data_IF_450250478398
#
_entry.id   IF_450250478398
#
_cell.length_a   1.000
_cell.length_b   1.000
_cell.length_c   1.000
_cell.angle_alpha   90.00
_cell.angle_beta   90.00
_cell.angle_gamma   90.00
#
_symmetry.space_group_name_H-M   'P 1'
#
loop_
_entity.id
_entity.type
_entity.pdbx_description
1 polymer ?
#
# COMPACT_ATOMS: atom_id res chain seq x y z
N UNK A 1 49.94 32.98 40.74
CA UNK A 1 49.21 31.98 39.84
C UNK A 1 48.44 31.18 40.58
N UNK A 2 47.02 31.48 39.50
CA UNK A 2 45.69 31.27 39.94
C UNK A 2 45.57 31.10 38.47
N UNK A 3 45.16 30.29 37.96
CA UNK A 3 44.34 29.85 36.88
C UNK A 3 42.71 29.54 37.12
N UNK A 4 41.84 30.32 36.78
CA UNK A 4 40.19 29.90 36.31
C UNK A 4 40.01 29.16 35.45
N UNK A 5 39.38 28.28 35.85
CA UNK A 5 38.65 27.54 34.60
C UNK A 5 37.50 28.05 33.81
N UNK A 6 37.60 28.07 32.49
CA UNK A 6 36.26 28.54 31.73
C UNK A 6 35.22 27.21 31.76
N UNK A 7 33.93 27.31 32.13
CA UNK A 7 32.67 26.21 32.22
C UNK A 7 32.40 26.68 30.80
N UNK A 8 32.47 26.22 29.63
CA UNK A 8 31.66 26.19 28.29
C UNK A 8 30.20 25.42 28.33
N UNK A 9 29.43 26.17 28.68
CA UNK A 9 28.28 25.70 28.49
C UNK A 9 27.79 25.06 27.26
N UNK A 10 27.74 23.94 26.71
CA UNK A 10 27.12 23.57 25.75
C UNK A 10 25.65 23.42 25.32
N UNK A 11 24.96 24.60 24.54
CA UNK A 11 23.48 24.44 24.49
C UNK A 11 23.19 23.27 23.59
N UNK A 12 23.01 22.32 23.51
CA UNK A 12 22.31 21.34 22.75
C UNK A 12 20.94 21.44 22.11
N UNK A 13 20.95 22.24 20.58
CA UNK A 13 19.70 22.51 20.00
C UNK A 13 19.12 21.32 19.55
N UNK A 14 18.34 20.84 20.22
CA UNK A 14 16.93 20.07 19.83
C UNK A 14 16.72 20.40 18.66
N UNK A 15 16.57 20.71 17.34
CA UNK A 15 15.73 20.45 16.69
C UNK A 15 14.76 19.74 16.23
N UNK A 16 13.74 20.32 16.58
CA UNK A 16 12.43 19.36 16.66
C UNK A 16 12.20 19.05 14.87
N UNK A 17 12.31 17.52 15.22
CA UNK A 17 12.28 16.49 14.08
C UNK A 17 10.63 16.62 13.30
N UNK A 18 10.65 18.26 12.66
CA UNK A 18 8.91 17.87 11.76
C UNK A 18 8.71 17.03 11.36
N UNK A 19 8.40 16.42 10.85
CA UNK A 19 8.07 14.84 10.24
C UNK A 19 7.14 15.50 8.62
N UNK A 20 8.54 15.28 7.72
CA UNK A 20 7.58 16.24 6.48
C UNK A 20 6.63 15.09 6.00
N UNK A 21 5.68 15.85 6.35
CA UNK A 21 3.96 15.27 5.65
C UNK A 21 4.93 15.47 3.83
N UNK A 22 5.36 14.61 3.21
CA UNK A 22 5.89 14.77 2.25
C UNK A 22 3.92 14.88 1.22
N UNK A 23 3.97 16.08 0.84
CA UNK A 23 2.73 16.04 0.05
C UNK A 23 2.96 15.12 -1.50
N UNK A 24 2.42 13.90 -0.94
CA UNK A 24 2.33 12.83 -2.11
C UNK A 24 0.98 13.82 -3.52
N UNK A 25 0.55 15.15 -3.36
CA UNK A 25 0.08 15.87 -4.39
C UNK A 25 1.03 16.36 -4.87
N UNK A 26 2.33 15.90 -5.78
CA UNK A 26 3.15 16.72 -6.93
C UNK A 26 2.32 17.46 -8.28
N UNK A 27 2.74 17.92 -8.39
CA UNK A 27 1.87 19.32 -9.43
C UNK A 27 1.31 18.82 -10.57
N UNK A 28 1.16 16.97 -10.71
CA UNK A 28 0.41 16.29 -11.63
C UNK A 28 0.23 14.78 -11.21
N UNK A 29 -0.42 14.66 -9.75
CA UNK A 29 -0.84 13.60 -9.63
C UNK A 29 -2.20 13.57 -10.26
N UNK A 30 -2.59 12.10 -11.08
CA UNK A 30 -3.87 11.94 -10.77
C UNK A 30 -4.10 10.93 -10.24
N UNK A 31 -5.86 10.95 -10.14
CA UNK A 31 -6.39 10.11 -9.59
C UNK A 31 -6.57 8.72 -9.92
N UNK A 32 -6.00 7.74 -9.80
CA UNK A 32 -6.80 6.15 -10.72
C UNK A 32 -7.88 5.53 -9.95
N UNK A 33 -7.87 5.76 -8.45
CA UNK A 33 -9.12 4.93 -8.47
C UNK A 33 -9.71 6.15 -6.80
N UNK A 34 -10.75 6.12 -6.78
CA UNK A 34 -11.78 7.12 -5.22
C UNK A 34 -12.65 6.18 -4.76
N UNK A 35 -12.92 5.36 -5.47
CA UNK A 35 -14.32 4.01 -5.32
C UNK A 35 -15.56 5.03 -5.06
N UNK A 36 -15.70 6.63 -5.73
CA UNK A 36 -16.97 6.94 -5.34
C UNK A 36 -17.64 6.90 -6.63
N UNK A 37 -17.24 5.95 -7.55
CA UNK A 37 -18.75 5.79 -8.71
C UNK A 37 -18.75 4.49 -8.26
N UNK A 38 -18.46 3.85 -7.41
CA UNK A 38 -18.84 2.41 -7.01
C UNK A 38 -19.71 2.42 -5.63
N UNK A 39 -21.23 1.23 -5.67
CA UNK A 39 -21.79 1.27 -4.73
C UNK A 39 -21.25 0.61 -3.18
N UNK A 40 -21.55 1.55 -2.47
CA UNK A 40 -21.33 1.07 -1.11
C UNK A 40 -21.64 -0.24 -0.94
N UNK A 41 -21.18 -1.90 0.14
CA UNK A 41 -21.68 -2.90 0.41
C UNK A 41 -21.36 -3.27 -1.04
N UNK A 42 -21.46 -3.37 -2.33
CA UNK A 42 -20.83 -3.71 -3.21
C UNK A 42 -19.47 -3.99 -4.23
N UNK A 43 -19.73 -4.96 -4.66
CA UNK A 43 -17.92 -5.46 -5.11
C UNK A 43 -18.23 -4.20 -6.53
N UNK A 44 -16.78 -3.39 -6.95
CA UNK A 44 -16.95 -2.39 -7.53
C UNK A 44 -17.06 -2.69 -9.09
N UNK A 45 -17.70 -2.50 -10.11
CA UNK A 45 -18.29 -2.84 -11.22
C UNK A 45 -17.71 -3.24 -12.24
N UNK A 46 -16.00 -1.94 -12.49
CA UNK A 46 -14.86 -2.10 -13.11
C UNK A 46 -13.64 -2.85 -12.60
N UNK A 47 -14.02 -3.40 -11.46
CA UNK A 47 -12.60 -4.46 -11.35
C UNK A 47 -13.37 -5.83 -11.47
N UNK A 48 -12.41 -6.42 -11.50
CA UNK A 48 -12.35 -8.39 -11.69
C UNK A 48 -11.83 -9.25 -10.39
N UNK A 49 -12.08 -10.17 -10.13
CA UNK A 49 -11.79 -10.78 -8.91
C UNK A 49 -10.90 -12.44 -10.18
N UNK A 50 -9.97 -12.54 -9.43
CA UNK A 50 -9.51 -13.73 -9.99
C UNK A 50 -10.21 -15.09 -10.03
N UNK A 51 -10.79 -15.42 -9.04
CA UNK A 51 -11.75 -16.45 -9.15
C UNK A 51 -12.92 -16.08 -8.23
N UNK A 52 -14.44 -16.37 -8.24
CA UNK A 52 -15.34 -15.98 -7.90
C UNK A 52 -15.48 -15.65 -6.43
N UNK A 53 -15.00 -16.55 -5.82
CA UNK A 53 -15.12 -16.48 -3.98
C UNK A 53 -14.39 -15.00 -3.98
N UNK A 54 -13.65 -14.29 -4.61
CA UNK A 54 -13.20 -12.99 -4.32
C UNK A 54 -14.51 -12.17 -4.23
N UNK A 55 -15.77 -12.49 -4.75
CA UNK A 55 -16.47 -10.92 -5.02
C UNK A 55 -16.88 -11.15 -3.18
N UNK A 56 -17.06 -11.91 -2.51
CA UNK A 56 -17.03 -12.18 -0.98
C UNK A 56 -16.38 -11.59 -0.25
N UNK A 57 -15.37 -11.12 -0.43
CA UNK A 57 -13.96 -11.00 0.07
C UNK A 57 -13.77 -9.23 -0.23
N UNK A 58 -13.92 -8.76 -1.31
CA UNK A 58 -14.29 -7.53 -1.73
C UNK A 58 -15.16 -6.64 -1.59
N UNK A 59 -15.46 -5.15 -0.55
CA UNK A 59 -16.66 -4.67 -1.06
C UNK A 59 -16.41 -3.35 -0.85
N UNK A 60 -17.16 -2.19 -1.78
CA UNK A 60 -16.95 -0.80 -1.52
C UNK A 60 -17.27 -0.63 -0.04
N UNK A 61 -16.77 0.05 1.39
CA UNK A 61 -16.97 0.81 2.04
C UNK A 61 -16.90 2.31 2.05
N UNK A 62 -17.26 3.31 2.78
CA UNK A 62 -17.55 4.37 3.53
C UNK A 62 -17.06 4.87 4.54
N UNK A 63 -15.99 5.35 5.10
CA UNK A 63 -15.85 6.08 6.62
C UNK A 63 -15.86 8.03 6.27
N UNK A 64 -16.39 8.33 6.85
CA UNK A 64 -16.02 9.60 6.88
C UNK A 64 -16.09 10.46 6.01
N UNK A 65 -16.56 10.29 4.66
CA UNK A 65 -16.71 10.53 3.38
C UNK A 65 -15.53 9.99 2.28
N UNK A 66 -15.00 8.81 2.56
CA UNK A 66 -13.84 8.17 2.12
C UNK A 66 -14.49 7.11 1.51
N UNK A 67 -14.20 6.82 0.42
CA UNK A 67 -14.50 5.82 -0.12
C UNK A 67 -13.33 4.90 -0.49
N UNK A 68 -13.67 4.11 0.03
CA UNK A 68 -11.91 2.54 -0.21
C UNK A 68 -12.86 1.24 -0.09
N UNK A 69 -11.92 0.46 -0.93
CA UNK A 69 -11.86 -1.28 -1.00
C UNK A 69 -11.60 -1.60 0.65
N UNK A 70 -12.44 -2.69 0.81
CA UNK A 70 -12.24 -2.67 1.96
C UNK A 70 -12.44 -4.55 1.70
N UNK A 71 -11.24 -5.35 2.00
CA UNK A 71 -11.41 -6.55 2.30
C UNK A 71 -11.32 -7.30 3.33
N UNK A 72 -12.07 -8.44 3.19
CA UNK A 72 -12.58 -9.75 4.65
C UNK A 72 -12.39 -11.12 4.15
N UNK A 73 -11.21 -11.43 4.87
CA UNK A 73 -10.77 -12.89 3.87
C UNK A 73 -10.81 -13.70 4.91
N UNK A 74 -10.72 -15.42 5.63
CA UNK A 74 -11.05 -16.25 6.11
C UNK A 74 -10.01 -17.16 5.09
N UNK A 75 -9.44 -17.61 5.49
CA UNK A 75 -8.36 -18.69 4.78
C UNK A 75 -8.66 -18.80 3.19
N UNK A 76 -8.83 -17.96 2.91
CA UNK A 76 -8.60 -17.13 1.08
C UNK A 76 -7.68 -16.11 1.06
N UNK A 77 -6.83 -16.41 0.14
CA UNK A 77 -5.42 -15.58 -0.92
C UNK A 77 -6.33 -15.38 -2.07
N UNK A 78 -6.57 -13.93 -2.34
CA UNK A 78 -7.03 -13.78 -3.66
C UNK A 78 -7.19 -12.33 -3.90
N UNK A 79 -6.76 -12.36 -5.23
CA UNK A 79 -6.67 -10.79 -5.80
C UNK A 79 -7.73 -10.49 -6.79
N UNK A 80 -8.37 -9.03 -6.47
CA UNK A 80 -9.06 -8.92 -7.67
C UNK A 80 -8.31 -7.25 -8.31
N UNK A 81 -8.77 -6.83 -9.11
CA UNK A 81 -7.60 -6.00 -10.53
C UNK A 81 -8.97 -5.18 -11.06
N UNK A 82 -8.33 -4.04 -11.62
CA UNK A 82 -8.51 -3.75 -12.25
C UNK A 82 -7.90 -2.86 -13.46
N UNK A 83 -7.91 -2.90 -14.68
CA UNK A 83 -6.78 -1.79 -15.76
C UNK A 83 -7.42 -0.73 -15.56
N UNK A 84 -6.20 -0.07 -15.74
CA UNK A 84 -5.96 1.61 -15.54
C UNK A 84 -5.59 2.46 -16.75
N UNK A 85 -6.19 2.52 -17.81
CA UNK A 85 -6.11 2.51 -19.14
C UNK A 85 -5.88 4.43 -19.27
N UNK A 86 -5.67 4.92 -18.09
CA UNK A 86 -5.12 6.27 -18.18
C UNK A 86 -4.29 6.93 -17.44
N UNK A 87 -3.35 5.67 -16.48
CA UNK A 87 -2.04 5.81 -16.64
C UNK A 87 -0.96 5.10 -17.33
N UNK A 88 0.15 6.22 -17.54
CA UNK A 88 1.28 5.74 -18.09
C UNK A 88 2.22 5.61 -16.98
N UNK A 89 2.94 4.60 -16.62
CA UNK A 89 4.01 4.32 -15.93
C UNK A 89 5.72 5.11 -16.16
N UNK A 90 5.49 5.28 -17.73
CA UNK A 90 7.06 6.34 -18.59
C UNK A 90 6.74 7.80 -17.89
N UNK A 91 5.08 8.28 -17.84
CA UNK A 91 4.75 9.71 -17.82
C UNK A 91 4.92 9.76 -15.96
N UNK A 92 4.03 8.81 -15.49
CA UNK A 92 4.26 8.69 -13.97
C UNK A 92 4.65 7.43 -13.20
N UNK A 93 5.95 7.22 -12.70
CA UNK A 93 6.50 6.25 -12.19
C UNK A 93 6.33 6.09 -10.41
N UNK A 94 5.46 7.19 -10.32
CA UNK A 94 5.38 7.25 -8.79
C UNK A 94 3.87 6.98 -8.59
N UNK A 95 3.34 5.66 -7.83
CA UNK A 95 2.44 5.57 -7.41
C UNK A 95 2.10 5.78 -6.17
N UNK A 96 1.23 6.43 -5.43
CA UNK A 96 0.48 6.83 -4.07
C UNK A 96 -0.87 6.39 -3.92
N UNK A 97 -0.61 5.30 -2.67
CA UNK A 97 -2.01 4.59 -1.97
C UNK A 97 -1.91 4.83 -0.36
N UNK A 98 -3.04 4.22 0.09
CA UNK A 98 -3.20 4.85 1.43
C UNK A 98 -3.82 3.40 2.07
N UNK A 99 -3.48 2.87 3.15
CA UNK A 99 -4.43 1.38 3.28
C UNK A 99 -4.09 1.23 4.96
N UNK A 100 -5.17 0.61 5.47
CA UNK A 100 -5.28 0.39 6.83
C UNK A 100 -5.40 -0.91 7.09
N UNK A 101 -4.54 -1.96 7.43
CA UNK A 101 -4.91 -2.87 8.06
C UNK A 101 -5.64 -3.00 9.21
N UNK A 102 -6.94 -3.81 9.79
CA UNK A 102 -7.20 -3.52 11.07
C UNK A 102 -7.20 -5.35 11.56
N UNK A 103 -6.85 -5.93 10.80
CA UNK A 103 -6.18 -7.54 11.63
C UNK A 103 -5.09 -7.99 10.81
N UNK A 104 -4.39 -8.83 11.79
CA UNK A 104 -3.69 -9.86 10.80
C UNK A 104 -3.52 -11.29 10.93
N UNK A 105 -3.45 -12.17 9.35
CA UNK A 105 -4.02 -13.13 9.81
C UNK A 105 -2.93 -13.76 10.83
N UNK A 106 -3.38 -14.65 12.02
CA UNK A 106 -2.51 -15.54 13.05
C UNK A 106 -1.25 -16.07 12.45
N UNK A 107 -0.48 -15.89 12.85
CA UNK A 107 1.03 -16.87 12.73
C UNK A 107 1.62 -15.86 11.54
N UNK A 108 1.18 -15.07 10.45
CA UNK A 108 1.71 -14.75 9.31
C UNK A 108 2.74 -14.70 8.86
N UNK A 109 3.34 -14.95 7.96
CA UNK A 109 4.88 -14.94 7.61
C UNK A 109 5.38 -14.75 6.42
N UNK A 110 5.47 -13.89 5.64
CA UNK A 110 5.77 -13.51 4.20
C UNK A 110 6.69 -14.64 3.30
N UNK A 111 7.73 -15.00 4.60
CA UNK A 111 8.97 -15.56 4.16
C UNK A 111 8.66 -17.23 3.90
N UNK A 112 7.87 -17.53 5.24
CA UNK A 112 6.71 -18.95 4.41
C UNK A 112 6.43 -19.28 3.47
N UNK A 113 6.26 -20.74 3.24
CA UNK A 113 5.71 -21.76 1.96
C UNK A 113 3.97 -21.09 2.17
N UNK A 114 3.44 -20.44 2.75
CA UNK A 114 2.10 -19.47 2.88
C UNK A 114 2.16 -18.11 2.70
N UNK A 115 3.35 -17.88 2.46
CA UNK A 115 3.21 -16.27 2.11
C UNK A 115 1.95 -15.53 2.38
N UNK A 116 1.54 -15.84 3.38
CA UNK A 116 0.52 -15.11 4.11
C UNK A 116 0.31 -13.62 4.55
N UNK A 117 0.13 -12.91 4.62
CA UNK A 117 -0.31 -11.01 4.09
C UNK A 117 -1.29 -10.58 4.44
N UNK A 118 -1.36 -9.67 5.38
CA UNK A 118 -2.70 -8.68 5.72
C UNK A 118 -3.37 -8.40 4.58
N UNK A 119 -2.44 -7.62 3.59
CA UNK A 119 -3.49 -7.00 2.57
C UNK A 119 -1.53 -6.77 1.37
N UNK A 120 -1.99 -6.87 0.58
CA UNK A 120 -0.90 -6.33 -0.80
C UNK A 120 -1.09 -5.72 -1.90
N UNK A 121 -1.17 -4.29 -2.38
CA UNK A 121 -1.10 -3.63 -3.51
C UNK A 121 0.17 -4.37 -4.55
N UNK A 122 -0.69 -4.85 -6.12
CA UNK A 122 0.16 -5.33 -7.01
C UNK A 122 0.14 -4.20 -7.78
N UNK A 123 1.05 -4.39 -8.62
CA UNK A 123 1.24 -3.00 -10.03
C UNK A 123 1.59 -3.75 -11.20
N UNK A 124 0.45 -4.14 -12.01
CA UNK A 124 0.94 -5.27 -12.93
C UNK A 124 1.01 -4.16 -14.41
N UNK A 125 2.04 -4.48 -15.42
CA UNK A 125 2.49 -3.96 -16.22
C UNK A 125 2.90 -5.34 -17.54
N UNK A 126 1.86 -4.65 -18.42
CA UNK A 126 1.74 -5.48 -19.71
C UNK A 126 3.26 -6.21 -20.20
N UNK A 127 3.54 -6.89 -20.38
CA UNK A 127 4.94 -7.74 -20.58
C UNK A 127 4.89 -8.61 -21.80
N UNK A 128 4.07 -9.36 -21.57
CA UNK A 128 4.04 -10.32 -22.63
C UNK A 128 2.65 -11.49 -22.59
N UNK A 129 2.08 -11.58 -23.91
CA UNK A 129 1.12 -12.57 -24.10
C UNK A 129 1.10 -14.10 -23.73
N UNK A 130 2.55 -14.07 -23.90
CA UNK A 130 3.28 -15.87 -23.53
C UNK A 130 3.11 -16.09 -21.89
N UNK A 131 4.16 -15.24 -21.42
CA UNK A 131 4.44 -15.35 -19.76
C UNK A 131 3.54 -14.22 -19.04
N UNK A 132 2.70 -13.37 -19.33
CA UNK A 132 1.85 -12.52 -18.80
C UNK A 132 2.54 -11.20 -18.28
N UNK A 133 1.87 -10.75 -17.53
CA UNK A 133 2.16 -9.36 -17.29
C UNK A 133 3.48 -9.48 -16.28
N UNK A 134 4.01 -8.21 -16.15
CA UNK A 134 5.33 -8.26 -14.97
C UNK A 134 4.30 -7.70 -13.59
N UNK A 135 4.75 -8.25 -12.46
CA UNK A 135 4.47 -7.73 -10.97
C UNK A 135 5.28 -6.87 -10.11
N UNK A 136 4.68 -6.11 -9.80
CA UNK A 136 5.42 -5.41 -8.42
C UNK A 136 4.41 -5.98 -7.15
N UNK A 137 4.46 -6.18 -6.32
CA UNK A 137 3.99 -6.63 -5.09
C UNK A 137 4.78 -5.49 -4.05
N UNK A 138 3.85 -4.72 -3.71
CA UNK A 138 3.68 -4.48 -2.18
C UNK A 138 3.04 -4.43 -1.22
N UNK A 139 3.85 -5.11 0.08
CA UNK A 139 2.98 -6.36 1.09
C UNK A 139 3.10 -4.97 2.02
N UNK A 140 1.98 -5.02 3.45
CA UNK A 140 2.46 -4.70 4.23
C UNK A 140 2.67 -6.02 5.76
N UNK A 141 3.75 -5.92 5.82
CA UNK A 141 3.97 -7.01 6.82
C UNK A 141 3.96 -6.83 8.07
N UNK A 142 3.56 -8.14 9.36
CA UNK A 142 3.86 -7.68 10.71
C UNK A 142 5.54 -7.87 11.01
N UNK A 143 6.18 -8.94 10.31
CA UNK A 143 7.12 -9.46 10.43
C UNK A 143 8.52 -9.21 9.83
N UNK A 144 8.27 -8.53 8.42
CA UNK A 144 9.22 -8.72 7.42
C UNK A 144 9.64 -7.63 7.60
N UNK A 145 10.83 -6.77 7.64
CA UNK A 145 11.52 -5.40 8.09
C UNK A 145 11.26 -4.78 6.64
N UNK A 146 10.69 -3.36 7.00
CA UNK A 146 10.07 -2.85 5.25
C UNK A 146 11.38 -2.34 4.40
N UNK A 147 11.50 -2.69 3.66
CA UNK A 147 12.59 -2.41 2.62
C UNK A 147 13.36 -3.82 2.32
N UNK A 148 12.32 -5.07 2.82
CA UNK A 148 12.79 -6.27 2.03
C UNK A 148 12.31 -6.70 1.18
N UNK A 149 13.27 -7.08 0.24
CA UNK A 149 12.47 -8.16 -0.79
C UNK A 149 12.54 -9.09 -0.77
N UNK A 150 11.70 -9.66 -0.83
CA UNK A 150 10.82 -10.95 -1.24
C UNK A 150 10.97 -11.69 -2.20
N UNK A 151 10.92 -12.76 -2.73
CA UNK A 151 10.90 -13.34 -4.35
C UNK A 151 9.91 -14.10 -3.87
N UNK A 152 9.10 -14.41 -4.88
CA UNK A 152 8.07 -15.18 -5.10
C UNK A 152 8.23 -16.17 -6.56
#
# INVERSE_FOLDING_TARGET
MTRAPLLALAVLLLLPALPLLVDAQGADCITLEDFKQSKVGEFPADWKVRKDAGRDVYKVAEEGGIHFLRAASKGLGIQAARETKTWDLAARPMLAWSWRPRQFPSGADERSGKNDSPLAVYMLVEHSRITGPKAVKYIWSERVPVGTHLTS
#
